data_IF_029094012670
#
_entry.id   IF_029094012670
#
_cell.length_a   1.000
_cell.length_b   1.000
_cell.length_c   1.000
_cell.angle_alpha   90.00
_cell.angle_beta   90.00
_cell.angle_gamma   90.00
#
_symmetry.space_group_name_H-M   'P 1'
#
loop_
_entity.id
_entity.type
_entity.pdbx_description
1 polymer ?
#
# COMPACT_ATOMS: atom_id res chain seq x y z
N UNK A 1 -28.10 -7.49 -43.13
CA UNK A 1 -27.93 -8.09 -42.01
C UNK A 1 -26.59 -8.64 -41.43
N UNK A 2 -25.69 -9.13 -42.58
CA UNK A 2 -24.55 -9.65 -42.37
C UNK A 2 -23.68 -8.38 -41.42
N UNK A 3 -23.82 -7.09 -41.98
CA UNK A 3 -22.69 -5.96 -41.73
C UNK A 3 -23.64 -6.02 -40.15
N UNK A 4 -24.85 -5.83 -39.21
CA UNK A 4 -25.16 -5.58 -38.30
C UNK A 4 -24.29 -6.65 -36.89
N UNK A 5 -24.55 -7.89 -37.90
CA UNK A 5 -23.87 -9.13 -37.14
C UNK A 5 -22.33 -8.63 -36.74
N UNK A 6 -21.90 -8.26 -37.76
CA UNK A 6 -20.25 -8.00 -37.46
C UNK A 6 -20.23 -6.92 -36.19
N UNK A 7 -20.61 -6.17 -36.12
CA UNK A 7 -20.53 -4.62 -35.23
C UNK A 7 -21.16 -5.12 -34.16
N UNK A 8 -21.98 -5.90 -33.60
CA UNK A 8 -22.49 -6.67 -32.27
C UNK A 8 -21.28 -7.43 -31.74
N UNK A 9 -20.70 -8.56 -32.76
CA UNK A 9 -19.31 -9.18 -32.51
C UNK A 9 -18.55 -8.13 -32.06
N UNK A 10 -18.13 -7.65 -32.73
CA UNK A 10 -17.20 -6.06 -32.01
C UNK A 10 -17.25 -5.60 -31.20
N UNK A 11 -18.50 -5.26 -30.61
CA UNK A 11 -18.77 -4.56 -29.67
C UNK A 11 -18.48 -5.42 -27.98
N UNK A 12 -18.87 -6.74 -28.44
CA UNK A 12 -18.76 -7.70 -27.39
C UNK A 12 -17.47 -8.04 -27.08
N UNK A 13 -16.38 -8.23 -28.23
CA UNK A 13 -14.83 -8.37 -27.85
C UNK A 13 -14.55 -6.81 -27.37
N UNK A 14 -14.82 -5.54 -27.55
CA UNK A 14 -14.02 -4.66 -26.89
C UNK A 14 -14.67 -5.04 -25.23
N UNK A 15 -15.92 -5.11 -25.25
CA UNK A 15 -16.63 -5.35 -23.78
C UNK A 15 -15.59 -6.27 -22.43
N UNK A 16 -14.58 -7.67 -23.30
CA UNK A 16 -14.02 -8.00 -22.71
C UNK A 16 -12.55 -7.78 -21.83
N UNK A 17 -12.18 -6.74 -22.43
CA UNK A 17 -10.52 -6.36 -22.95
C UNK A 17 -10.49 -5.88 -21.37
N UNK A 18 -11.41 -4.89 -21.21
CA UNK A 18 -11.32 -4.23 -19.48
C UNK A 18 -11.26 -4.85 -18.04
N UNK A 19 -9.87 -5.63 -17.65
CA UNK A 19 -10.00 -5.85 -16.61
C UNK A 19 -9.25 -5.01 -15.55
N UNK A 20 -10.02 -4.82 -14.35
CA UNK A 20 -9.35 -3.93 -13.28
C UNK A 20 -8.01 -4.98 -13.19
N UNK A 21 -6.49 -3.56 -12.81
CA UNK A 21 -6.00 -4.51 -12.49
C UNK A 21 -5.93 -5.10 -10.70
N UNK A 22 -5.68 -5.97 -10.71
CA UNK A 22 -5.66 -6.31 -9.19
C UNK A 22 -4.14 -7.44 -8.77
N UNK A 23 -3.43 -7.55 -9.82
CA UNK A 23 -2.08 -7.69 -9.27
C UNK A 23 -0.52 -6.41 -10.02
N UNK A 24 -0.26 -6.77 -9.14
CA UNK A 24 0.76 -5.46 -9.54
C UNK A 24 2.46 -5.33 -8.31
N UNK A 25 3.17 -4.07 -8.17
CA UNK A 25 3.98 -3.89 -7.33
C UNK A 25 2.97 -3.72 -6.06
N UNK A 26 2.05 -3.18 -6.12
CA UNK A 26 1.56 -2.19 -5.03
C UNK A 26 0.27 -3.81 -4.37
N UNK A 27 0.70 -4.76 -4.63
CA UNK A 27 0.65 -5.74 -3.70
C UNK A 27 1.44 -6.55 -3.05
N UNK A 28 1.60 -6.24 -2.21
CA UNK A 28 3.06 -6.78 -1.78
C UNK A 28 3.22 -6.78 0.07
N UNK A 29 4.30 -7.66 0.65
CA UNK A 29 4.83 -7.62 1.96
C UNK A 29 5.82 -7.33 1.36
N UNK A 30 6.58 -5.87 2.07
CA UNK A 30 7.58 -5.57 2.02
C UNK A 30 7.78 -4.75 3.64
N UNK A 31 9.39 -5.02 3.85
CA UNK A 31 9.93 -4.91 5.22
C UNK A 31 11.57 -3.93 5.02
N UNK A 32 11.49 -3.24 6.36
CA UNK A 32 12.88 -2.98 6.37
C UNK A 32 13.68 -3.04 7.64
N UNK A 33 14.73 -4.24 7.66
CA UNK A 33 15.26 -4.32 8.92
C UNK A 33 15.59 -4.00 9.85
N UNK A 34 16.55 -2.44 9.48
CA UNK A 34 16.84 -1.55 10.01
C UNK A 34 16.49 -0.92 11.18
N UNK A 35 15.01 -0.76 10.59
CA UNK A 35 14.06 -0.05 11.82
C UNK A 35 12.85 -1.32 12.18
N UNK A 36 13.47 -2.62 11.92
CA UNK A 36 11.88 -3.46 12.24
C UNK A 36 11.13 -3.43 11.72
N UNK A 37 10.33 -2.36 10.78
CA UNK A 37 9.28 -1.68 10.22
C UNK A 37 8.80 -3.18 8.84
N UNK A 38 7.72 -3.04 8.87
CA UNK A 38 7.48 -3.73 7.79
C UNK A 38 5.72 -3.28 6.98
N UNK A 39 5.53 -3.88 6.02
CA UNK A 39 4.22 -2.85 5.52
C UNK A 39 3.33 -4.04 4.28
N UNK A 40 2.25 -3.92 4.94
CA UNK A 40 1.15 -4.94 4.09
C UNK A 40 0.47 -3.89 3.73
N UNK A 41 0.53 -4.22 2.24
CA UNK A 41 -0.57 -3.47 1.34
C UNK A 41 -1.41 -4.32 0.08
N UNK A 42 -2.35 -3.85 -0.38
CA UNK A 42 -2.84 -4.37 -1.54
C UNK A 42 -3.79 -2.87 -1.85
N UNK A 43 -2.74 -2.16 -2.32
CA UNK A 43 -3.54 -0.80 -3.05
C UNK A 43 -4.57 -0.87 -4.09
N UNK A 44 -5.02 -1.98 -5.09
CA UNK A 44 -5.55 -2.30 -5.87
C UNK A 44 -7.12 -2.48 -5.14
N UNK A 45 -7.39 -3.45 -4.85
CA UNK A 45 -8.47 -4.39 -4.11
C UNK A 45 -8.60 -3.81 -2.67
N UNK A 46 -7.65 -3.29 -2.49
CA UNK A 46 -7.99 -2.48 -0.85
C UNK A 46 -8.69 -3.57 0.70
N UNK A 47 -7.98 -4.64 0.53
CA UNK A 47 -8.36 -5.90 1.27
C UNK A 47 -8.00 -6.52 2.25
N UNK A 48 -7.17 -5.51 3.06
CA UNK A 48 -6.43 -5.52 3.96
C UNK A 48 -7.14 -5.51 5.26
N UNK A 49 -7.07 -6.52 6.03
CA UNK A 49 -7.34 -6.04 7.29
C UNK A 49 -6.47 -6.27 8.46
N UNK A 50 -6.41 -4.87 9.36
CA UNK A 50 -5.62 -5.12 10.19
C UNK A 50 -5.66 -5.72 11.77
N UNK A 51 -4.90 -6.20 11.87
CA UNK A 51 -4.61 -6.66 12.90
C UNK A 51 -5.24 -6.44 14.02
N UNK A 52 -5.72 -6.69 15.54
CA UNK A 52 -6.15 -6.01 16.49
C UNK A 52 -7.22 -4.83 15.68
N UNK A 53 -7.29 -4.50 14.40
CA UNK A 53 -7.71 -3.68 13.78
C UNK A 53 -9.37 -3.84 13.25
N UNK A 54 -10.31 -4.52 13.22
CA UNK A 54 -10.92 -4.98 12.73
C UNK A 54 -12.29 -4.52 12.27
N UNK A 55 -12.30 -3.38 12.82
CA UNK A 55 -13.92 -2.89 12.97
C UNK A 55 -13.06 -1.38 11.86
N UNK A 56 -12.24 -1.30 11.43
CA UNK A 56 -11.87 -1.03 10.23
C UNK A 56 -12.37 -1.01 9.34
N UNK A 57 -12.35 -2.48 9.11
CA UNK A 57 -12.81 -3.27 7.82
C UNK A 57 -11.71 -3.16 7.08
N UNK A 58 -12.02 -3.62 5.77
CA UNK A 58 -10.90 -3.34 4.59
C UNK A 58 -10.31 -2.17 4.01
N UNK A 59 -9.03 -1.72 4.46
CA UNK A 59 -8.47 -0.74 4.15
C UNK A 59 -7.58 -1.48 3.16
N UNK A 60 -6.38 -0.22 2.37
CA UNK A 60 -5.23 -0.21 1.55
C UNK A 60 -3.91 -1.18 2.04
N UNK A 61 -3.98 -1.02 3.29
CA UNK A 61 -2.83 -1.66 4.35
C UNK A 61 -2.23 -0.78 5.41
N UNK A 62 -1.56 -1.39 5.98
CA UNK A 62 -0.81 -1.06 6.91
C UNK A 62 1.11 -1.09 7.26
N UNK A 63 1.92 0.23 7.76
CA UNK A 63 2.92 -0.39 8.51
C UNK A 63 2.96 -0.55 10.09
N UNK A 64 3.39 -1.58 9.76
CA UNK A 64 3.71 -2.21 11.89
C UNK A 64 5.25 -2.47 12.12
N UNK A 65 5.23 -2.49 13.36
CA UNK A 65 6.37 -2.55 14.14
C UNK A 65 6.89 -4.28 14.09
N UNK A 66 8.27 -5.11 14.05
CA UNK A 66 7.43 -6.20 14.14
C UNK A 66 7.75 -6.68 16.09
N UNK A 67 7.39 -7.65 16.09
CA UNK A 67 6.83 -8.18 17.89
C UNK A 67 6.48 -6.82 18.54
N UNK A 68 5.72 -6.01 18.16
CA UNK A 68 4.70 -4.90 18.14
C UNK A 68 3.81 -4.98 18.03
N UNK A 69 2.26 -4.51 18.42
CA UNK A 69 1.21 -4.64 17.88
C UNK A 69 0.41 -2.91 17.57
N UNK A 70 1.34 -1.89 17.34
CA UNK A 70 1.50 -0.25 17.28
C UNK A 70 1.70 -0.80 15.61
N UNK A 71 0.98 0.05 14.96
CA UNK A 71 0.96 0.26 13.84
C UNK A 71 0.62 1.63 12.77
N UNK A 72 0.47 1.88 11.71
CA UNK A 72 0.33 3.32 10.89
C UNK A 72 -0.89 2.48 9.93
N UNK A 73 -1.92 3.27 10.03
CA UNK A 73 -2.83 2.28 8.95
C UNK A 73 -2.92 3.21 7.95
N UNK A 74 -2.84 3.22 6.46
CA UNK A 74 -2.97 3.45 5.40
C UNK A 74 -4.89 3.36 5.31
N UNK A 75 -4.87 4.49 5.53
CA UNK A 75 -6.43 4.63 5.36
C UNK A 75 -7.52 5.38 3.96
N UNK A 76 -6.30 6.12 3.06
CA UNK A 76 -6.66 5.87 1.18
C UNK A 76 -4.92 5.73 0.69
N UNK A 77 -5.06 6.03 -0.72
CA UNK A 77 -4.28 5.45 -1.94
C UNK A 77 -5.01 6.45 -3.40
N UNK A 78 -3.49 6.38 -3.82
CA UNK A 78 -3.94 7.40 -5.24
C UNK A 78 -2.69 6.56 -6.17
N UNK A 79 -2.90 5.67 -6.53
CA UNK A 79 -2.20 4.84 -7.94
C UNK A 79 -1.55 6.05 -8.90
N UNK A 80 -0.30 6.65 -8.81
CA UNK A 80 -0.06 7.91 -10.11
C UNK A 80 -0.40 7.16 -10.99
N UNK A 81 1.30 6.40 -11.15
CA UNK A 81 1.74 5.14 -12.11
C UNK A 81 1.92 4.23 -11.73
N UNK A 82 2.21 2.90 -12.96
CA UNK A 82 2.75 1.81 -12.16
C UNK A 82 3.66 1.36 -11.22
N UNK A 83 4.43 2.69 -10.87
CA UNK A 83 5.80 2.66 -9.77
C UNK A 83 5.28 3.59 -8.88
N UNK A 84 4.32 4.45 -8.98
CA UNK A 84 4.11 5.20 -7.78
C UNK A 84 2.75 5.47 -6.99
N UNK A 85 2.69 5.43 -5.84
CA UNK A 85 1.46 5.84 -5.30
C UNK A 85 1.63 6.95 -4.24
N UNK A 86 0.48 7.66 -3.83
CA UNK A 86 0.29 8.58 -2.75
C UNK A 86 -0.55 7.79 -1.62
N UNK A 87 0.21 7.78 -0.64
CA UNK A 87 -0.88 7.20 0.32
C UNK A 87 -1.15 8.53 1.51
N UNK A 88 -2.11 8.25 2.19
CA UNK A 88 -2.64 8.98 3.43
C UNK A 88 -2.54 7.62 5.19
N UNK A 89 -1.46 8.29 5.78
CA UNK A 89 -1.75 7.20 6.97
C UNK A 89 -1.92 8.42 8.10
N UNK A 90 -2.36 7.14 9.17
CA UNK A 90 -3.30 7.83 10.72
C UNK A 90 -2.39 6.92 11.36
N UNK A 91 -1.71 7.21 12.51
CA UNK A 91 -1.56 6.47 13.42
C UNK A 91 -2.41 5.73 14.14
N UNK A 92 -1.98 4.51 15.15
CA UNK A 92 -3.22 3.36 15.85
C UNK A 92 -3.97 4.31 16.79
N UNK A 93 -3.60 5.10 17.49
CA UNK A 93 -4.45 6.15 18.66
C UNK A 93 -5.12 7.23 17.31
N UNK A 94 -4.97 7.50 16.10
CA UNK A 94 -6.03 8.49 15.53
C UNK A 94 -5.84 9.85 15.56
N UNK A 95 -4.90 9.89 16.48
CA UNK A 95 -4.18 11.25 16.54
C UNK A 95 -2.71 12.49 15.43
N UNK A 96 -2.54 11.56 14.90
CA UNK A 96 -1.46 11.94 14.17
C UNK A 96 -1.74 11.43 12.51
N UNK A 97 -1.37 11.97 11.35
CA UNK A 97 -1.50 11.49 10.30
C UNK A 97 -0.45 12.25 9.04
N UNK A 98 -0.25 12.06 8.21
CA UNK A 98 0.76 12.15 7.30
C UNK A 98 0.15 11.94 5.97
N UNK A 99 0.81 12.31 4.88
CA UNK A 99 1.00 12.06 3.28
C UNK A 99 2.05 11.74 3.09
N UNK A 100 2.45 10.77 2.34
CA UNK A 100 3.68 10.05 2.05
C UNK A 100 3.41 9.03 0.66
N UNK A 101 4.64 9.11 -0.10
CA UNK A 101 4.74 8.36 -1.74
C UNK A 101 5.49 7.16 -1.71
N UNK A 102 4.89 6.32 -2.45
CA UNK A 102 5.62 4.93 -2.58
C UNK A 102 5.82 4.82 -3.37
N UNK A 103 7.77 4.46 -3.40
CA UNK A 103 7.63 4.13 -5.07
C UNK A 103 8.49 2.87 -5.24
N UNK A 104 7.77 2.45 -6.06
CA UNK A 104 8.23 0.61 -6.74
C UNK A 104 9.56 0.89 -7.87
N UNK A 105 10.82 0.99 -6.76
CA UNK A 105 12.19 1.58 -7.82
C UNK A 105 12.10 0.55 -8.69
N UNK A 106 12.48 -0.81 -8.47
CA UNK A 106 12.35 -2.31 -9.14
C UNK A 106 11.81 -3.51 -8.48
N UNK A 107 11.70 -4.33 -9.13
CA UNK A 107 11.01 -5.56 -8.78
C UNK A 107 11.11 -5.52 -7.58
N UNK A 108 12.08 -5.97 -6.36
CA UNK A 108 12.42 -5.87 -5.26
C UNK A 108 12.62 -4.66 -4.07
N UNK A 109 12.77 -3.74 -4.45
CA UNK A 109 13.11 -2.46 -3.63
C UNK A 109 11.71 -1.43 -3.92
N UNK A 110 11.42 -0.63 -2.87
CA UNK A 110 10.12 0.33 -2.59
C UNK A 110 10.65 1.23 -1.70
N UNK A 111 10.77 2.46 -2.06
CA UNK A 111 11.30 3.80 -1.43
C UNK A 111 9.83 4.56 -0.61
N UNK A 112 9.56 4.60 0.45
CA UNK A 112 8.57 5.43 1.24
C UNK A 112 9.01 6.86 1.89
N UNK A 113 8.52 7.90 1.04
CA UNK A 113 9.00 9.33 0.92
C UNK A 113 7.78 9.95 1.82
N UNK A 114 8.17 10.86 3.41
CA UNK A 114 7.22 11.02 3.84
C UNK A 114 6.86 12.43 3.44
N UNK A 115 5.64 12.95 3.31
CA UNK A 115 5.60 14.17 3.09
C UNK A 115 4.85 14.95 4.22
N UNK A 116 3.59 16.10 4.06
CA UNK A 116 3.21 16.54 4.74
C UNK A 116 2.41 16.18 5.67
N UNK A 117 2.79 16.59 6.94
CA UNK A 117 1.84 15.85 8.32
C UNK A 117 2.99 15.61 9.30
N UNK A 118 2.47 14.45 9.92
CA UNK A 118 2.90 14.22 11.10
C UNK A 118 4.70 12.87 10.53
N UNK A 119 5.36 13.26 12.03
CA UNK A 119 6.80 11.95 11.54
C UNK A 119 6.21 10.73 11.59
N UNK A 120 6.46 9.77 10.97
CA UNK A 120 6.21 8.49 11.10
C UNK A 120 7.12 8.04 12.30
N UNK A 121 6.62 7.14 13.14
CA UNK A 121 7.64 6.84 14.72
C UNK A 121 6.93 5.96 14.87
N UNK A 122 7.84 4.73 15.78
CA UNK A 122 7.41 3.48 15.61
C UNK A 122 7.50 3.26 17.42
N UNK A 123 7.39 2.37 18.32
CA UNK A 123 7.97 1.65 19.52
C UNK A 123 9.05 1.12 19.44
N UNK A 124 9.72 1.23 20.38
CA UNK A 124 11.42 0.83 19.79
C UNK A 124 12.18 0.47 21.49
N UNK A 125 11.81 -0.44 22.49
CA UNK A 125 12.78 -0.50 23.50
C UNK A 125 12.10 0.30 24.34
N UNK A 126 10.87 0.37 24.50
CA UNK A 126 10.02 1.31 25.32
C UNK A 126 10.24 2.97 25.11
N UNK A 127 10.41 3.33 23.73
CA UNK A 127 10.81 4.55 23.29
C UNK A 127 9.96 4.56 22.09
N UNK A 128 9.96 6.15 21.45
CA UNK A 128 9.52 6.19 20.10
C UNK A 128 10.70 6.57 19.56
N UNK A 129 10.59 5.91 18.28
CA UNK A 129 11.50 5.89 17.38
C UNK A 129 11.31 6.81 16.28
N UNK A 130 11.39 7.65 15.59
CA UNK A 130 11.30 8.23 14.39
C UNK A 130 11.96 7.90 13.14
N UNK A 131 11.23 7.51 12.30
CA UNK A 131 11.92 6.79 10.98
C UNK A 131 12.03 7.93 9.91
N UNK A 132 13.59 7.65 9.30
CA UNK A 132 14.03 8.69 8.17
C UNK A 132 12.64 8.75 7.71
N UNK A 133 12.98 10.34 6.54
CA UNK A 133 11.92 11.30 5.65
C UNK A 133 11.93 10.07 4.63
N UNK A 134 12.95 9.57 4.04
CA UNK A 134 13.36 8.33 3.02
C UNK A 134 13.54 7.35 3.40
N UNK A 135 12.78 5.94 3.23
CA UNK A 135 12.96 5.13 4.00
C UNK A 135 12.77 3.95 3.11
N UNK A 136 14.05 3.09 2.61
CA UNK A 136 14.07 1.73 1.81
C UNK A 136 13.39 0.53 2.25
N UNK A 137 12.58 0.02 1.40
CA UNK A 137 11.79 -1.69 1.77
C UNK A 137 12.47 -2.60 0.78
N UNK A 138 12.45 -4.16 1.40
CA UNK A 138 13.01 -4.74 0.67
C UNK A 138 11.31 -5.85 0.78
N UNK A 139 10.91 -6.05 -0.41
CA UNK A 139 9.82 -6.91 -0.81
C UNK A 139 9.96 -8.39 -0.38
N UNK A 140 9.12 -8.97 0.59
CA UNK A 140 9.42 -10.62 0.90
C UNK A 140 8.87 -11.28 -0.96
N UNK A 141 9.80 -12.32 -0.81
CA UNK A 141 9.48 -13.19 -2.08
C UNK A 141 8.71 -13.99 -1.44
N UNK A 142 7.57 -14.43 -1.96
CA UNK A 142 6.71 -15.62 -1.93
C UNK A 142 7.30 -17.33 -2.23
N UNK A 143 7.26 -17.95 -0.85
CA UNK A 143 8.29 -19.18 -0.88
C UNK A 143 7.16 -19.97 -1.73
#
# INVERSE_FOLDING_TARGET
>A
MAKNILLLISCMLAAIAVKAQTDGPFRAYIYNNEYQVYMRINLYDQDVVIPGQELYGNLPGFLGKQLNSFCWVITSCKIESDKQAELQLINDFGSEDLKATLTCVDDSTYVLRQGSGSTLKVPHQGKWRKLPKTLEFKRKLKN
#
